data_IF_014703644816
#
_entry.id   IF_014703644816
#
_cell.length_a   1.000
_cell.length_b   1.000
_cell.length_c   1.000
_cell.angle_alpha   90.00
_cell.angle_beta   90.00
_cell.angle_gamma   90.00
#
_symmetry.space_group_name_H-M   'P 1'
#
loop_
_entity.id
_entity.type
_entity.pdbx_description
1 polymer ?
#
# COMPACT_ATOMS: atom_id res chain seq x y z
N UNK A 1 -23.70 2.32 0.93
CA UNK A 1 -23.03 3.01 -0.29
C UNK A 1 -22.39 1.92 -1.42
N UNK A 2 -22.41 2.25 -2.81
CA UNK A 2 -22.39 1.59 -3.15
C UNK A 2 -20.73 1.50 -3.54
N UNK A 3 -19.85 0.03 -3.68
CA UNK A 3 -18.22 -0.41 -3.57
C UNK A 3 -18.12 -0.48 -5.36
N UNK A 4 -17.44 0.40 -5.86
CA UNK A 4 -17.12 0.40 -6.87
C UNK A 4 -16.84 -1.50 -7.22
N UNK A 5 -16.67 -1.91 -8.49
CA UNK A 5 -16.90 -3.27 -9.13
C UNK A 5 -15.28 -3.05 -9.80
N UNK A 6 -14.06 -3.26 -8.55
CA UNK A 6 -12.58 -3.08 -8.86
C UNK A 6 -12.13 -4.26 -9.37
N UNK A 7 -10.94 -4.29 -10.06
CA UNK A 7 -10.43 -5.70 -11.02
C UNK A 7 -8.81 -5.48 -10.45
N UNK A 8 -8.54 -6.80 -10.34
CA UNK A 8 -6.66 -5.86 -10.40
C UNK A 8 -6.05 -6.93 -11.26
N UNK A 9 -5.17 -6.39 -11.72
CA UNK A 9 -4.03 -7.11 -12.54
C UNK A 9 -2.50 -6.43 -12.28
N UNK A 10 -2.07 -7.23 -12.84
CA UNK A 10 -0.59 -7.10 -12.72
C UNK A 10 -0.22 -6.20 -13.84
N UNK A 11 0.39 -5.04 -14.33
CA UNK A 11 1.27 -4.40 -14.90
C UNK A 11 1.71 -4.35 -15.73
N UNK A 12 2.05 -3.66 -16.64
CA UNK A 12 3.01 -4.36 -17.94
C UNK A 12 3.27 -2.89 -18.26
N UNK A 13 4.24 -2.86 -19.21
CA UNK A 13 5.02 -1.71 -19.57
C UNK A 13 4.12 -0.36 -20.41
N UNK A 14 3.42 -0.96 -20.97
CA UNK A 14 2.05 0.25 -21.69
C UNK A 14 1.51 0.63 -20.47
N UNK A 15 1.15 0.41 -19.42
CA UNK A 15 0.46 1.16 -18.31
C UNK A 15 1.41 1.81 -17.80
N UNK A 16 2.47 2.19 -18.02
CA UNK A 16 3.29 3.32 -17.29
C UNK A 16 3.17 4.35 -17.08
N UNK A 17 2.65 5.15 -18.38
CA UNK A 17 2.79 6.72 -18.80
C UNK A 17 1.40 6.77 -17.39
N UNK A 18 0.36 5.71 -17.35
CA UNK A 18 -0.87 6.20 -16.93
C UNK A 18 -0.83 6.67 -15.60
N UNK A 19 0.36 5.31 -14.75
CA UNK A 19 0.73 5.06 -13.27
C UNK A 19 1.65 5.86 -12.79
N UNK A 20 2.34 6.69 -13.85
CA UNK A 20 3.00 7.64 -13.31
C UNK A 20 2.09 9.00 -12.99
N UNK A 21 1.00 9.17 -14.02
CA UNK A 21 0.00 10.32 -13.53
C UNK A 21 -0.60 10.28 -12.38
N UNK A 22 -0.65 8.44 -12.23
CA UNK A 22 -1.50 8.36 -10.75
C UNK A 22 -0.75 8.74 -9.76
N UNK A 23 0.87 8.72 -9.63
CA UNK A 23 1.39 8.49 -9.03
C UNK A 23 1.60 10.40 -8.64
N UNK A 24 1.73 11.23 -9.51
CA UNK A 24 1.33 12.82 -9.66
C UNK A 24 0.03 13.21 -9.09
N UNK A 25 -0.82 12.68 -8.99
CA UNK A 25 -2.13 12.91 -8.76
C UNK A 25 -2.25 12.83 -7.26
N UNK A 26 -1.79 11.49 -6.91
CA UNK A 26 -1.74 11.15 -5.26
C UNK A 26 -0.67 11.99 -4.31
N UNK A 27 0.46 12.87 -4.85
CA UNK A 27 1.53 13.49 -4.14
C UNK A 27 0.56 14.87 -4.29
N UNK A 28 -0.03 14.81 -5.43
CA UNK A 28 -0.46 16.41 -4.82
C UNK A 28 -1.48 16.35 -4.21
N UNK A 29 -2.62 15.00 -4.38
CA UNK A 29 -3.11 15.24 -2.89
C UNK A 29 -2.66 14.70 -1.29
N UNK A 30 -1.60 14.36 -1.10
CA UNK A 30 -0.87 14.27 -0.53
C UNK A 30 -0.30 15.43 0.14
N UNK A 31 0.05 16.26 -0.88
CA UNK A 31 0.29 18.15 -0.44
C UNK A 31 -0.82 18.85 0.23
N UNK A 32 -1.94 18.99 -0.39
CA UNK A 32 -3.22 19.26 0.18
C UNK A 32 -3.70 19.33 1.41
N UNK A 33 -3.32 17.73 1.51
CA UNK A 33 -3.93 16.99 2.79
C UNK A 33 -2.98 17.10 4.06
N UNK A 34 -1.98 18.06 3.78
CA UNK A 34 -1.39 18.29 4.97
C UNK A 34 0.09 17.06 5.45
N UNK A 35 0.41 16.54 4.16
CA UNK A 35 1.48 14.90 4.14
C UNK A 35 2.16 14.96 3.04
N UNK A 36 2.52 16.06 2.48
CA UNK A 36 3.85 16.60 1.43
C UNK A 36 5.06 16.03 1.74
N UNK A 37 5.02 15.54 3.10
CA UNK A 37 6.73 14.72 3.90
C UNK A 37 6.92 13.50 3.26
N UNK A 38 5.40 12.48 3.09
CA UNK A 38 5.41 11.06 3.26
C UNK A 38 5.91 10.88 1.78
N UNK A 39 5.99 11.23 0.95
CA UNK A 39 6.04 11.20 -0.68
C UNK A 39 7.08 12.17 -1.24
N UNK A 40 7.06 13.78 -0.60
CA UNK A 40 7.52 14.69 -1.13
C UNK A 40 6.98 14.84 -2.74
N UNK A 41 7.79 15.15 -4.08
CA UNK A 41 7.49 15.78 -5.13
C UNK A 41 7.28 14.92 -6.26
N UNK A 42 8.61 13.79 -5.86
CA UNK A 42 9.58 12.55 -6.43
C UNK A 42 8.95 11.34 -6.12
N UNK A 43 8.95 10.76 -5.45
CA UNK A 43 8.70 9.34 -4.90
C UNK A 43 6.94 8.86 -5.19
N UNK A 44 6.82 8.04 -5.85
CA UNK A 44 8.02 6.88 -6.26
C UNK A 44 8.69 7.48 -7.09
N UNK A 45 9.75 7.16 -7.52
CA UNK A 45 10.71 7.58 -8.57
C UNK A 45 10.31 6.13 -9.78
N UNK A 46 10.46 6.72 -10.58
CA UNK A 46 10.03 5.98 -12.25
C UNK A 46 10.98 5.09 -11.91
N UNK A 47 12.00 4.57 -11.68
CA UNK A 47 13.23 3.65 -11.49
C UNK A 47 12.75 2.58 -10.38
N UNK A 48 11.75 2.91 -9.26
CA UNK A 48 11.59 1.73 -8.82
C UNK A 48 10.38 1.47 -9.18
N UNK A 49 9.49 2.00 -9.95
CA UNK A 49 8.27 1.09 -10.71
C UNK A 49 8.82 0.33 -11.51
N UNK A 50 9.90 0.69 -12.24
CA UNK A 50 10.20 0.07 -13.46
C UNK A 50 10.92 -1.03 -12.93
N UNK A 51 11.51 -1.54 -11.72
CA UNK A 51 12.22 -2.57 -10.55
C UNK A 51 10.85 -3.13 -10.43
N UNK A 52 9.64 -2.63 -9.78
CA UNK A 52 8.64 -3.36 -9.25
C UNK A 52 7.82 -3.84 -10.64
N UNK A 53 8.15 -3.55 -11.93
CA UNK A 53 7.00 -4.33 -13.14
C UNK A 53 8.23 -4.85 -13.36
N UNK A 54 9.53 -5.31 -13.39
CA UNK A 54 10.25 -5.92 -13.62
C UNK A 54 10.39 -7.38 -13.08
N UNK A 55 9.94 -6.88 -11.75
CA UNK A 55 9.81 -8.26 -10.37
C UNK A 55 8.30 -8.65 -10.39
N UNK A 56 7.53 -8.31 -11.34
CA UNK A 56 5.91 -9.10 -11.32
C UNK A 56 5.54 -8.38 -10.11
N UNK A 57 5.66 -7.24 -9.31
CA UNK A 57 4.97 -7.00 -7.82
C UNK A 57 4.55 -5.88 -8.03
N UNK A 58 4.39 -5.13 -9.53
CA UNK A 58 3.11 -3.91 -9.56
C UNK A 58 2.26 -4.31 -10.11
N UNK A 59 0.99 -4.15 -9.16
CA UNK A 59 -0.42 -4.39 -9.88
C UNK A 59 -1.56 -3.15 -9.90
N UNK A 60 -2.27 -2.73 -11.26
CA UNK A 60 -2.65 -1.89 -11.36
C UNK A 60 -4.20 -2.09 -10.88
N UNK A 61 -5.01 -1.15 -10.75
CA UNK A 61 -6.51 -1.50 -10.06
C UNK A 61 -7.07 -0.75 -11.04
N UNK A 62 -8.46 -1.27 -11.93
CA UNK A 62 -8.91 -0.72 -12.94
C UNK A 62 -10.49 -1.29 -12.31
N UNK A 63 -11.31 -0.06 -13.23
CA UNK A 63 -12.64 0.02 -13.11
C UNK A 63 -12.99 0.25 -14.38
N UNK A 64 -13.62 -0.46 -15.04
CA UNK A 64 -14.36 -0.74 -16.69
C UNK A 64 -12.96 -0.36 -17.39
N UNK A 65 -12.17 -1.85 -17.29
CA UNK A 65 -10.56 -1.28 -17.71
C UNK A 65 -9.92 -0.12 -17.55
N UNK A 66 -10.65 0.67 -17.44
CA UNK A 66 -9.46 2.09 -16.96
C UNK A 66 -8.45 2.07 -15.42
N UNK A 67 -7.67 2.29 -15.65
CA UNK A 67 -6.70 1.87 -14.36
C UNK A 67 -6.82 3.13 -13.12
N UNK A 68 -7.54 3.10 -12.31
CA UNK A 68 -7.74 3.75 -11.20
C UNK A 68 -6.84 3.88 -10.10
N UNK A 69 -6.08 3.09 -9.52
CA UNK A 69 -5.15 2.67 -9.09
C UNK A 69 -3.99 2.12 -9.17
N UNK A 70 -3.21 1.49 -8.85
CA UNK A 70 -1.76 1.39 -8.49
C UNK A 70 -1.10 1.04 -6.80
N UNK A 71 -0.59 -0.31 -6.90
CA UNK A 71 0.04 -0.27 -5.72
C UNK A 71 1.39 -1.60 -6.08
N UNK A 72 2.01 -2.05 -4.88
CA UNK A 72 3.52 -2.70 -4.63
C UNK A 72 3.04 -3.81 -3.62
N UNK A 73 3.03 -5.02 -4.29
CA UNK A 73 2.49 -6.41 -3.22
C UNK A 73 3.98 -6.93 -3.55
N UNK A 74 4.69 -7.34 -2.50
CA UNK A 74 5.94 -7.40 -1.99
C UNK A 74 5.92 -8.45 -0.82
N UNK A 75 6.97 -9.90 -0.83
CA UNK A 75 6.99 -10.63 -0.75
C UNK A 75 8.42 -10.49 -0.02
N UNK A 76 8.71 -11.43 1.28
CA UNK A 76 10.26 -11.17 1.43
C UNK A 76 9.93 -10.41 3.16
N UNK A 77 11.29 -10.68 3.73
CA UNK A 77 11.20 -9.44 4.91
C UNK A 77 11.70 -7.80 4.26
N UNK A 78 11.20 -7.47 4.72
CA UNK A 78 11.74 -5.67 4.44
C UNK A 78 12.75 -5.59 5.30
N UNK A 79 13.75 -5.03 4.82
CA UNK A 79 15.13 -4.47 5.82
C UNK A 79 14.77 -3.49 7.13
N UNK A 80 13.91 -2.44 6.42
CA UNK A 80 13.11 -1.28 7.33
C UNK A 80 12.44 -2.00 8.86
N UNK A 81 11.64 -2.98 8.60
CA UNK A 81 11.24 -3.50 9.28
C UNK A 81 11.82 -4.61 10.37
N UNK A 82 13.04 -4.31 10.44
CA UNK A 82 13.90 -5.17 11.55
C UNK A 82 13.87 -4.29 12.75
N UNK A 83 14.01 -3.31 12.93
CA UNK A 83 13.57 -2.42 13.55
C UNK A 83 12.50 -1.24 14.46
N UNK A 84 11.73 -2.18 15.41
CA UNK A 84 10.47 -1.28 15.59
C UNK A 84 10.67 -0.68 16.80
N UNK A 85 10.66 0.32 17.23
CA UNK A 85 10.42 1.06 18.79
C UNK A 85 9.54 1.44 18.79
N UNK A 86 8.90 1.51 20.28
CA UNK A 86 7.53 1.75 21.11
C UNK A 86 6.54 0.69 20.82
N UNK A 87 7.11 -0.32 20.26
CA UNK A 87 6.14 -1.80 20.26
C UNK A 87 6.47 -2.61 19.72
N UNK A 88 5.93 -3.52 19.34
CA UNK A 88 6.29 -4.96 18.24
C UNK A 88 5.35 -5.15 17.78
N UNK A 89 6.07 -5.78 16.19
CA UNK A 89 4.91 -6.83 15.37
C UNK A 89 4.51 -7.84 16.31
N UNK A 90 2.83 -7.98 16.00
CA UNK A 90 2.02 -9.08 16.58
C UNK A 90 2.72 -10.36 16.56
N UNK A 91 3.10 -10.37 14.57
CA UNK A 91 3.24 -11.79 14.86
C UNK A 91 5.16 -11.92 14.10
N UNK A 92 6.04 -13.13 14.35
CA UNK A 92 7.01 -13.28 13.63
C UNK A 92 6.86 -14.12 12.61
N UNK A 93 6.26 -14.07 11.70
CA UNK A 93 6.08 -14.84 10.17
C UNK A 93 6.27 -14.44 9.44
N UNK A 94 6.61 -15.23 8.17
CA UNK A 94 6.60 -14.55 6.49
C UNK A 94 5.01 -13.56 6.43
N UNK A 95 5.25 -12.50 5.53
CA UNK A 95 4.46 -11.96 5.72
C UNK A 95 4.27 -10.97 3.93
N UNK A 96 3.41 -10.38 4.07
CA UNK A 96 3.43 -9.41 2.58
C UNK A 96 2.95 -7.94 2.51
N UNK A 97 3.82 -6.98 2.01
CA UNK A 97 3.64 -5.70 2.73
C UNK A 97 3.01 -4.77 0.99
N UNK A 98 1.91 -4.14 1.32
CA UNK A 98 1.18 -3.67 0.66
C UNK A 98 2.45 -2.28 0.34
N UNK A 99 2.72 -1.77 -0.44
CA UNK A 99 3.66 -0.19 -0.94
C UNK A 99 3.27 0.09 -1.56
N UNK A 100 3.45 1.63 -1.77
CA UNK A 100 3.15 2.86 -2.83
C UNK A 100 2.00 2.53 -3.38
N UNK A 101 0.80 2.38 -2.45
CA UNK A 101 -0.49 2.23 -3.20
C UNK A 101 -0.91 3.73 -3.30
N UNK A 102 -1.75 3.95 -4.46
CA UNK A 102 -1.55 5.10 -5.06
C UNK A 102 -3.62 4.92 -5.77
N UNK A 103 -4.31 6.10 -5.95
CA UNK A 103 -5.46 6.37 -6.67
C UNK A 103 -5.52 7.58 -7.16
N UNK A 104 -6.47 7.85 -8.47
CA UNK A 104 -6.35 8.77 -9.01
C UNK A 104 -8.19 9.93 -8.70
N UNK A 105 -8.58 9.22 -7.43
CA UNK A 105 -9.93 10.08 -7.05
C UNK A 105 -11.16 9.47 -7.74
N UNK A 106 -10.64 8.71 -9.00
CA UNK A 106 -11.93 7.94 -10.06
C UNK A 106 -12.56 6.87 -9.52
N UNK A 107 -12.43 6.27 -8.64
CA UNK A 107 -12.70 4.91 -7.89
C UNK A 107 -13.09 5.04 -6.22
N UNK A 108 -13.70 4.38 -5.80
CA UNK A 108 -13.61 3.82 -4.12
C UNK A 108 -13.20 2.76 -3.88
N UNK A 109 -12.84 2.64 -2.83
CA UNK A 109 -12.59 1.11 -2.08
C UNK A 109 -11.40 0.75 -2.97
N UNK A 110 -10.08 1.60 -3.37
CA UNK A 110 -9.10 0.95 -4.03
C UNK A 110 -8.57 0.14 -2.43
N UNK A 111 -8.42 1.06 -1.54
CA UNK A 111 -7.40 0.17 -0.36
C UNK A 111 -8.03 -1.21 -0.20
N UNK A 112 -9.25 -1.39 0.09
CA UNK A 112 -9.66 -2.53 0.55
C UNK A 112 -10.15 -3.66 -0.87
N UNK A 113 -9.71 -2.99 -1.97
CA UNK A 113 -9.81 -4.36 -2.77
C UNK A 113 -8.21 -4.58 -3.15
N UNK A 114 -7.22 -3.74 -2.55
CA UNK A 114 -5.43 -4.27 -2.69
C UNK A 114 -5.50 -4.91 -1.60
N UNK A 115 -6.21 -4.89 0.01
CA UNK A 115 -6.02 -6.04 1.03
C UNK A 115 -6.17 -7.09 0.50
N UNK A 116 -8.66 -7.48 0.43
CA UNK A 116 -9.13 -8.30 -0.10
C UNK A 116 -7.64 -9.62 -1.43
N UNK A 117 -6.93 -8.59 -2.57
CA UNK A 117 -6.20 -10.05 -3.33
C UNK A 117 -5.08 -9.64 -2.42
N UNK A 118 -4.17 -9.30 -1.52
CA UNK A 118 -3.06 -9.65 -0.80
C UNK A 118 -3.30 -10.57 0.11
N UNK A 119 -4.64 -10.50 0.67
CA UNK A 119 -5.08 -11.65 1.55
C UNK A 119 -4.87 -13.34 0.86
N UNK A 120 -5.12 -12.82 -0.10
CA UNK A 120 -4.91 -14.77 -1.42
C UNK A 120 -3.74 -14.64 -0.96
N UNK A 121 -2.73 -14.19 -1.02
CA UNK A 121 -0.89 -14.64 -1.00
C UNK A 121 -0.18 -14.66 0.33
N UNK A 122 -1.04 -14.61 1.19
CA UNK A 122 -0.53 -14.33 2.87
C UNK A 122 -1.75 -14.48 3.93
N UNK A 123 -1.60 -14.75 4.85
CA UNK A 123 -2.18 -14.71 6.13
C UNK A 123 -1.92 -13.36 7.13
N UNK A 124 -1.18 -13.16 6.79
CA UNK A 124 -0.20 -11.68 7.65
C UNK A 124 0.44 -10.43 6.94
N UNK A 125 -0.01 -9.77 7.01
CA UNK A 125 0.06 -8.54 6.10
C UNK A 125 0.85 -7.27 7.14
N UNK A 126 2.06 -6.82 6.47
CA UNK A 126 2.76 -5.67 7.57
C UNK A 126 2.45 -4.06 6.53
N UNK A 127 2.16 -3.51 6.80
CA UNK A 127 2.31 -2.29 6.13
C UNK A 127 2.71 -0.59 6.98
N UNK A 128 3.30 0.37 6.24
CA UNK A 128 3.92 1.67 7.20
C UNK A 128 3.18 2.71 6.53
N UNK A 129 3.06 3.72 7.58
CA UNK A 129 2.83 5.20 6.65
C UNK A 129 2.66 6.38 7.71
N UNK A 130 2.98 7.69 6.82
CA UNK A 130 3.26 8.31 7.52
C UNK A 130 2.17 8.65 8.71
N UNK A 131 2.68 9.59 9.77
CA UNK A 131 1.86 9.66 10.99
C UNK A 131 0.85 11.04 10.80
N UNK A 132 1.29 11.65 9.92
CA UNK A 132 0.27 12.80 9.01
C UNK A 132 -0.34 12.52 7.65
N UNK A 133 -0.13 11.25 7.70
CA UNK A 133 -1.28 10.34 6.36
C UNK A 133 -2.34 9.65 6.89
N UNK A 134 -3.22 10.90 7.57
CA UNK A 134 -4.73 10.34 8.37
C UNK A 134 -5.66 9.80 7.49
N UNK A 135 -5.62 9.67 6.13
CA UNK A 135 -6.60 9.09 5.44
C UNK A 135 -5.98 7.90 5.00
N UNK A 136 -4.61 6.77 4.81
CA UNK A 136 -4.10 5.90 5.14
C UNK A 136 -4.43 5.22 7.07
N UNK A 137 -4.20 6.28 7.50
CA UNK A 137 -4.24 5.30 9.18
C UNK A 137 -5.67 5.14 9.21
N UNK A 138 -6.78 5.95 8.87
CA UNK A 138 -8.32 5.34 8.89
C UNK A 138 -8.55 4.12 8.41
N UNK A 139 -7.86 4.53 7.50
CA UNK A 139 -8.72 3.43 6.29
C UNK A 139 -7.92 1.77 6.91
N UNK A 140 -6.47 1.61 7.47
CA UNK A 140 -6.00 0.88 8.24
C UNK A 140 -6.40 0.24 9.11
N UNK A 141 -7.24 1.19 10.28
CA UNK A 141 -7.47 1.00 11.43
C UNK A 141 -8.83 0.33 11.04
N UNK A 142 -9.72 1.27 10.03
CA UNK A 142 -11.03 0.44 9.80
C UNK A 142 -10.78 -0.75 9.09
N UNK A 143 -9.86 -1.15 8.51
CA UNK A 143 -10.27 -2.57 7.69
C UNK A 143 -8.89 -3.45 8.77
N UNK A 144 -8.80 -3.27 9.96
CA UNK A 144 -8.43 -3.84 10.87
C UNK A 144 -7.08 -4.44 11.07
N UNK A 145 -6.24 -3.64 10.44
CA UNK A 145 -5.13 -3.31 11.12
C UNK A 145 -4.30 -2.86 12.00
N UNK A 146 -3.72 -3.64 13.37
CA UNK A 146 -3.44 -3.18 14.27
C UNK A 146 -2.37 -2.02 14.59
N UNK A 147 -1.55 -1.11 14.73
CA UNK A 147 -0.83 -0.40 15.73
C UNK A 147 0.43 -0.99 15.79
N UNK A 148 1.32 -1.02 15.98
CA UNK A 148 3.12 -1.93 16.21
C UNK A 148 3.69 -1.05 16.48
N UNK A 149 3.94 -0.15 16.30
CA UNK A 149 5.00 0.69 16.86
C UNK A 149 5.34 1.87 15.67
N UNK A 150 6.85 2.30 15.93
CA UNK A 150 7.65 3.07 14.92
C UNK A 150 8.61 2.76 14.04
N UNK A 151 8.60 2.68 12.97
CA UNK A 151 9.85 1.98 12.10
C UNK A 151 10.68 2.99 11.29
N UNK A 152 11.56 2.77 10.65
CA UNK A 152 12.10 3.99 9.93
C UNK A 152 12.54 3.75 8.69
N UNK A 153 12.23 4.77 7.81
CA UNK A 153 12.48 4.55 6.12
C UNK A 153 14.11 4.94 6.31
N UNK A 154 14.63 4.81 4.85
CA UNK A 154 16.09 4.63 4.73
C UNK A 154 16.45 5.80 4.97
N UNK A 155 15.87 7.32 4.86
CA UNK A 155 16.17 8.12 5.10
C UNK A 155 16.28 8.52 6.45
N UNK A 156 15.98 7.65 7.30
CA UNK A 156 15.86 7.76 9.31
C UNK A 156 14.30 8.40 9.21
N UNK A 157 13.72 9.02 8.74
CA UNK A 157 12.80 9.19 8.92
C UNK A 157 11.38 8.27 9.29
N UNK A 158 10.52 8.63 10.87
CA UNK A 158 10.05 7.90 11.25
C UNK A 158 8.49 7.73 10.64
N UNK A 159 8.04 6.21 10.39
CA UNK A 159 6.49 6.34 9.51
C UNK A 159 6.37 4.72 10.81
N UNK A 160 4.36 5.15 11.40
CA UNK A 160 3.75 3.90 11.78
C UNK A 160 3.58 2.94 11.00
N UNK A 161 4.16 1.83 11.83
CA UNK A 161 3.99 0.61 11.53
C UNK A 161 2.34 -0.03 12.40
N UNK A 162 2.27 -0.82 11.25
CA UNK A 162 0.63 -1.46 11.44
C UNK A 162 1.17 -3.20 10.62
N UNK A 163 0.19 -4.04 11.38
CA UNK A 163 -0.22 -5.54 10.78
C UNK A 163 -1.74 -5.61 10.85
N UNK A 164 -1.76 -6.73 10.12
CA UNK A 164 -3.04 -7.70 10.00
C UNK A 164 -2.96 -8.90 9.56
N UNK A 165 -3.62 -9.70 10.74
CA UNK A 165 -4.08 -11.07 10.32
C UNK A 165 -5.31 -11.66 9.99
N UNK A 166 -5.14 -12.68 9.03
CA UNK A 166 -6.23 -13.41 9.05
C UNK A 166 -6.27 -14.36 9.71
N UNK A 167 -7.78 -13.87 10.80
CA UNK A 167 -8.28 -15.01 11.96
C UNK A 167 -8.66 -16.64 11.19
N UNK A 168 -8.66 -17.54 12.02
CA UNK A 168 -8.79 -18.75 11.15
C UNK A 168 -10.19 -19.02 11.27
N UNK A 169 -11.16 -18.17 11.24
CA UNK A 169 -12.59 -17.78 11.27
C UNK A 169 -12.73 -17.21 10.10
N UNK A 170 -12.11 -16.98 9.20
CA UNK A 170 -12.26 -15.78 7.87
C UNK A 170 -11.91 -17.39 6.47
N UNK A 171 -11.14 -18.18 6.90
CA UNK A 171 -11.03 -19.01 6.40
C UNK A 171 -11.97 -20.69 5.97
N UNK A 172 -13.01 -20.43 6.86
CA UNK A 172 -14.38 -21.47 6.54
C UNK A 172 -15.64 -20.64 6.06
N UNK A 173 -15.13 -19.82 5.24
CA UNK A 173 -16.48 -19.04 4.35
C UNK A 173 -15.90 -19.91 2.69
#
# INVERSE_FOLDING_TARGET
MQIDNLEIRQAVWRDLPEILNIYEIARCFMAANGNAGQWGTEHPKEEILREDMAQGRLYAVTKHEKICGVFALISGADPTYTRIDGGNWHKEEPYLTIHRIAGNGTARGIFAACLEFAKQGSSYLRIDTHEKNRVMRHLLEKNGFRYCGIIYFRDGSPRMAYDYSVESTDLSG
#
